data_IF_630710516017
#
_entry.id   IF_630710516017
#
_cell.length_a   1.000
_cell.length_b   1.000
_cell.length_c   1.000
_cell.angle_alpha   90.00
_cell.angle_beta   90.00
_cell.angle_gamma   90.00
#
_symmetry.space_group_name_H-M   'P 1'
#
loop_
_entity.id
_entity.type
_entity.pdbx_description
1 polymer ?
#
# COMPACT_ATOMS: atom_id res chain seq x y z
N UNK A 1 31.91 8.30 13.77
CA UNK A 1 30.36 8.92 12.97
C UNK A 1 30.44 7.87 11.90
N UNK A 2 28.98 6.66 11.76
CA UNK A 2 29.17 5.74 10.77
C UNK A 2 29.26 6.41 9.16
N UNK A 3 29.74 5.98 8.37
CA UNK A 3 30.19 6.26 7.46
C UNK A 3 28.85 5.41 5.99
N UNK A 4 28.58 5.49 5.34
CA UNK A 4 27.48 4.99 4.36
C UNK A 4 28.26 4.85 2.48
N UNK A 5 27.86 4.36 1.88
CA UNK A 5 28.79 4.00 0.65
C UNK A 5 28.28 5.20 -0.33
N UNK A 6 26.86 5.23 -0.28
CA UNK A 6 26.25 5.99 -0.94
C UNK A 6 24.60 6.61 -0.21
N UNK A 7 24.17 7.61 -0.67
CA UNK A 7 23.17 8.29 -0.29
C UNK A 7 21.80 7.47 -0.48
N UNK A 8 21.69 6.47 -0.95
CA UNK A 8 20.56 5.26 -0.77
C UNK A 8 20.65 4.57 0.25
N UNK A 9 22.18 4.49 0.38
CA UNK A 9 22.27 3.41 1.74
C UNK A 9 22.21 4.14 2.88
N UNK A 10 22.81 5.55 3.09
CA UNK A 10 22.11 6.33 4.05
C UNK A 10 20.40 6.34 4.49
N UNK A 11 19.80 7.14 3.14
CA UNK A 11 18.40 7.47 3.18
C UNK A 11 18.03 6.18 4.20
N UNK A 12 17.88 4.56 3.71
CA UNK A 12 17.47 3.64 4.04
C UNK A 12 17.84 2.86 5.37
N UNK A 13 19.28 3.25 5.56
CA UNK A 13 19.57 3.01 7.03
C UNK A 13 18.89 4.15 8.29
N UNK A 14 19.12 5.55 7.77
CA UNK A 14 18.76 6.20 9.06
C UNK A 14 17.30 6.70 8.89
N UNK A 15 16.61 6.35 7.53
CA UNK A 15 15.22 6.97 8.12
C UNK A 15 14.14 6.19 7.91
N UNK A 16 14.57 4.55 7.27
CA UNK A 16 13.87 3.63 7.29
C UNK A 16 13.88 2.51 7.56
N UNK A 17 14.82 2.46 8.37
CA UNK A 17 15.33 1.53 9.04
C UNK A 17 14.59 0.17 9.61
N UNK A 18 14.95 -0.68 8.99
CA UNK A 18 13.80 -2.38 9.18
C UNK A 18 14.23 -2.83 10.57
N UNK A 19 13.51 -3.56 11.33
CA UNK A 19 13.78 -4.64 12.70
C UNK A 19 14.13 -5.97 11.90
N UNK A 20 14.16 -6.59 12.41
CA UNK A 20 15.05 -8.06 11.92
C UNK A 20 13.68 -8.91 11.57
N UNK A 21 12.48 -8.78 12.23
CA UNK A 21 10.97 -9.18 11.35
C UNK A 21 10.96 -8.95 9.97
N UNK A 22 10.92 -7.37 9.57
CA UNK A 22 10.67 -6.77 8.37
C UNK A 22 11.65 -7.60 7.48
N UNK A 23 13.26 -7.25 7.91
CA UNK A 23 13.76 -8.04 6.75
C UNK A 23 13.78 -9.07 6.03
N UNK A 24 13.54 -10.23 7.06
CA UNK A 24 13.00 -11.45 6.78
C UNK A 24 11.51 -11.98 6.23
N UNK A 25 10.58 -11.27 5.80
CA UNK A 25 9.35 -11.26 5.68
C UNK A 25 9.77 -11.17 4.08
N UNK A 26 10.32 -10.72 3.12
CA UNK A 26 10.26 -11.50 1.74
C UNK A 26 11.62 -12.27 1.44
N UNK A 27 12.56 -12.66 2.15
CA UNK A 27 13.49 -13.60 2.60
C UNK A 27 12.65 -15.20 2.26
N UNK A 28 12.11 -15.08 3.51
CA UNK A 28 10.79 -16.09 4.21
C UNK A 28 9.82 -16.13 2.94
N UNK A 29 9.25 -15.05 2.27
CA UNK A 29 8.17 -15.35 1.16
C UNK A 29 8.90 -15.88 -0.06
N UNK A 30 10.01 -15.43 -0.31
CA UNK A 30 10.13 -16.32 -1.89
C UNK A 30 11.07 -17.53 -1.67
N UNK A 31 11.20 -18.19 -0.74
CA UNK A 31 11.22 -19.57 -0.33
C UNK A 31 10.25 -20.34 -0.30
N UNK A 32 9.29 -19.83 0.19
CA UNK A 32 8.03 -20.22 0.27
C UNK A 32 7.33 -20.56 -1.09
N UNK A 33 7.94 -19.84 -2.21
CA UNK A 33 7.01 -19.60 -3.62
C UNK A 33 6.62 -18.42 -3.74
N UNK A 34 6.62 -17.10 -3.16
CA UNK A 34 6.21 -16.08 -3.52
C UNK A 34 6.94 -14.87 -4.06
N UNK A 35 6.38 -14.01 -5.27
CA UNK A 35 7.04 -13.58 -5.92
C UNK A 35 8.25 -12.83 -5.19
N UNK A 36 9.40 -12.12 -5.82
CA UNK A 36 9.91 -11.50 -5.31
C UNK A 36 9.72 -9.59 -5.61
N UNK A 37 8.75 -9.32 -5.32
CA UNK A 37 7.63 -7.88 -5.12
C UNK A 37 7.49 -7.32 -3.80
N UNK A 38 7.85 -6.66 -3.38
CA UNK A 38 6.88 -5.75 -2.34
C UNK A 38 7.67 -4.35 -2.79
N UNK A 39 6.84 -3.29 -1.67
CA UNK A 39 7.37 -1.83 -1.63
C UNK A 39 8.57 -1.91 -1.01
N UNK A 40 9.46 -0.86 -1.59
CA UNK A 40 10.85 -0.49 -0.48
C UNK A 40 10.13 -0.15 0.73
N UNK A 41 11.77 -0.42 1.38
CA UNK A 41 11.82 0.40 3.27
C UNK A 41 11.39 1.42 2.73
N UNK A 42 11.96 1.98 2.26
CA UNK A 42 11.54 3.64 2.06
C UNK A 42 9.83 4.04 1.84
N UNK A 43 9.06 3.27 0.79
CA UNK A 43 7.92 3.16 0.56
C UNK A 43 7.03 3.12 1.74
N UNK A 44 7.83 1.82 2.77
CA UNK A 44 6.72 1.43 3.36
C UNK A 44 6.50 2.11 4.75
N UNK A 45 8.15 2.35 5.03
CA UNK A 45 7.86 4.09 6.32
C UNK A 45 7.68 5.13 6.20
N UNK A 46 6.96 5.59 4.67
CA UNK A 46 6.34 6.93 4.34
C UNK A 46 4.80 6.01 4.33
N UNK A 47 4.47 5.27 4.11
CA UNK A 47 3.34 4.41 4.67
C UNK A 47 2.95 4.48 5.92
N UNK A 48 3.92 4.29 6.89
CA UNK A 48 3.56 4.62 8.28
C UNK A 48 3.54 6.06 8.36
N UNK A 49 4.73 6.63 8.18
CA UNK A 49 4.83 8.37 8.51
C UNK A 49 2.95 8.34 7.95
N UNK A 50 3.02 8.79 6.18
CA UNK A 50 1.36 9.27 6.23
C UNK A 50 -0.14 8.68 7.32
N UNK A 51 0.27 7.12 7.76
CA UNK A 51 -1.30 6.87 8.75
C UNK A 51 -0.92 7.78 9.75
N UNK A 52 0.45 7.83 10.45
CA UNK A 52 0.54 8.59 11.68
C UNK A 52 0.20 10.38 11.76
N UNK A 53 0.82 10.58 10.54
CA UNK A 53 0.26 11.92 10.13
C UNK A 53 -0.71 12.43 10.30
N UNK A 54 -1.65 11.76 9.82
CA UNK A 54 -3.59 11.78 9.96
C UNK A 54 -4.01 11.31 11.37
N UNK A 55 -3.48 10.68 12.07
CA UNK A 55 -3.76 9.70 12.92
C UNK A 55 -5.07 8.70 12.48
N UNK A 56 -4.61 8.19 11.70
CA UNK A 56 -5.42 7.15 10.79
C UNK A 56 -5.53 5.75 12.46
N UNK A 57 -6.84 5.33 12.02
CA UNK A 57 -6.99 4.36 12.97
C UNK A 57 -7.74 3.07 12.01
N UNK A 58 -8.25 3.62 11.18
CA UNK A 58 -9.06 2.59 10.40
C UNK A 58 -8.05 2.66 8.76
N UNK A 59 -7.71 1.48 8.08
CA UNK A 59 -6.72 0.93 7.09
C UNK A 59 -7.03 0.36 6.20
N UNK A 60 -7.61 0.33 5.23
CA UNK A 60 -7.78 -0.73 3.97
C UNK A 60 -6.52 -0.90 2.89
N UNK A 61 -6.22 -1.84 2.57
CA UNK A 61 -5.18 -1.84 1.54
C UNK A 61 -5.78 -3.09 0.60
N UNK A 62 -5.11 -2.60 -0.70
CA UNK A 62 -5.75 -3.41 -1.98
C UNK A 62 -4.18 -4.43 -2.38
N UNK A 63 -3.73 -5.77 -2.02
CA UNK A 63 -3.26 -6.55 -2.19
C UNK A 63 -2.05 -6.73 -0.93
N UNK A 64 -1.64 -7.85 -0.60
CA UNK A 64 -0.93 -8.09 0.57
C UNK A 64 0.45 -8.84 0.00
N UNK A 65 0.26 -9.83 -0.41
CA UNK A 65 1.65 -10.75 -1.01
C UNK A 65 2.01 -11.30 0.23
N UNK A 66 2.84 -11.04 1.12
CA UNK A 66 3.37 -11.21 2.43
C UNK A 66 2.97 -10.77 3.46
N UNK A 67 2.88 -9.17 3.65
CA UNK A 67 2.37 -8.55 4.21
C UNK A 67 2.92 -7.29 4.93
N UNK A 68 4.01 -7.09 4.12
CA UNK A 68 5.18 -6.29 4.29
C UNK A 68 4.92 -4.75 4.05
N UNK A 69 4.36 -4.29 3.39
CA UNK A 69 3.06 -2.99 3.90
C UNK A 69 2.25 -3.03 4.86
N UNK A 70 1.70 -4.13 5.21
CA UNK A 70 0.55 -4.19 5.77
C UNK A 70 1.45 -4.20 7.14
N UNK A 71 2.20 -4.35 7.34
CA UNK A 71 2.96 -4.05 8.54
C UNK A 71 3.57 -3.00 9.05
N UNK A 72 3.67 -2.00 8.01
CA UNK A 72 3.92 -0.78 8.18
C UNK A 72 2.68 0.15 8.29
N UNK A 73 1.78 -0.22 7.50
CA UNK A 73 0.76 0.58 8.19
C UNK A 73 -0.06 0.52 9.58
N UNK A 74 -0.36 -0.95 9.61
CA UNK A 74 -0.74 -1.66 11.32
C UNK A 74 -0.04 -1.37 11.98
N UNK A 75 1.44 -1.11 12.06
CA UNK A 75 2.11 -0.60 13.12
C UNK A 75 2.00 1.18 13.40
N UNK A 76 1.61 1.61 12.06
CA UNK A 76 0.99 2.86 12.31
C UNK A 76 -0.30 3.62 13.23
N UNK A 77 -1.25 2.23 13.65
CA UNK A 77 -2.45 2.50 14.05
C UNK A 77 -2.60 2.40 15.72
N UNK A 78 -3.22 2.86 16.54
CA UNK A 78 -3.08 2.68 17.71
C UNK A 78 -4.09 1.49 18.07
N UNK A 79 -3.96 0.62 19.30
CA UNK A 79 -3.89 -0.77 19.75
C UNK A 79 -5.64 -1.16 19.13
N UNK A 80 -6.34 -0.08 18.98
CA UNK A 80 -7.62 -0.08 19.47
C UNK A 80 -8.31 0.09 17.19
N UNK A 81 -7.19 0.07 16.56
CA UNK A 81 -7.18 0.70 15.53
C UNK A 81 -8.05 -0.88 14.41
N UNK A 82 -8.22 -0.85 13.33
CA UNK A 82 -8.58 -1.65 11.95
C UNK A 82 -7.47 -1.73 11.32
N UNK A 83 -7.12 -2.77 10.40
CA UNK A 83 -6.42 -2.79 9.17
C UNK A 83 -6.76 -4.16 8.38
N UNK A 84 -7.19 -3.68 7.61
CA UNK A 84 -8.05 -4.51 6.26
C UNK A 84 -7.02 -4.54 5.34
N UNK A 85 -6.63 -5.94 5.13
CA UNK A 85 -5.83 -6.20 3.65
C UNK A 85 -6.70 -7.38 2.70
N UNK A 86 -7.18 -7.06 1.67
CA UNK A 86 -7.38 -7.89 0.42
C UNK A 86 -6.48 -8.02 -0.29
N UNK A 87 -6.36 -9.79 -0.44
CA UNK A 87 -5.76 -10.97 -1.34
C UNK A 87 -6.31 -11.98 -1.99
N UNK A 88 -6.12 -12.06 -3.12
CA UNK A 88 -6.73 -12.83 -3.80
C UNK A 88 -6.29 -14.13 -3.89
N UNK A 89 -4.77 -14.60 -3.88
CA UNK A 89 -4.41 -16.02 -3.87
C UNK A 89 -4.51 -16.38 -2.00
N UNK A 90 -4.74 -17.64 -2.11
CA UNK A 90 -4.87 -18.20 -0.37
C UNK A 90 -4.10 -18.46 -0.14
N UNK A 91 -2.41 -18.45 -0.78
CA UNK A 91 -1.14 -18.88 -0.34
C UNK A 91 -0.74 -17.91 0.53
N UNK A 92 -0.73 -16.70 -0.49
CA UNK A 92 -0.24 -15.34 0.08
C UNK A 92 -0.89 -15.15 1.25
N UNK A 93 -2.10 -15.19 1.41
CA UNK A 93 -2.97 -14.63 2.53
C UNK A 93 -2.54 -15.39 3.82
N UNK A 94 -1.92 -16.47 3.65
CA UNK A 94 -1.53 -17.74 4.76
C UNK A 94 -0.30 -17.08 5.35
N UNK A 95 0.67 -16.69 4.10
CA UNK A 95 2.06 -16.18 4.46
C UNK A 95 2.10 -15.16 5.42
N UNK A 96 0.95 -14.11 5.05
CA UNK A 96 0.72 -12.50 5.39
C UNK A 96 0.11 -12.90 6.90
N UNK A 97 -0.98 -13.62 7.23
CA UNK A 97 -1.11 -13.83 8.10
C UNK A 97 -0.48 -14.37 9.50
N UNK A 98 0.56 -15.22 9.33
CA UNK A 98 1.61 -15.39 10.14
C UNK A 98 2.40 -14.71 9.67
N UNK A 99 2.79 -13.48 9.06
CA UNK A 99 3.83 -12.33 9.30
C UNK A 99 3.14 -11.55 10.28
N UNK A 100 1.65 -11.15 10.31
CA UNK A 100 1.01 -10.59 11.00
C UNK A 100 1.28 -11.28 12.51
N UNK A 101 0.90 -11.82 12.87
CA UNK A 101 0.92 -13.07 13.87
C UNK A 101 2.33 -12.81 14.60
N UNK A 102 3.58 -12.98 13.66
CA UNK A 102 5.18 -12.71 14.16
C UNK A 102 5.00 -11.43 14.42
N UNK A 103 4.66 -10.58 14.12
CA UNK A 103 4.50 -8.94 13.77
C UNK A 103 3.44 -8.17 15.38
N UNK A 104 2.94 -9.60 15.62
CA UNK A 104 2.17 -9.02 16.88
C UNK A 104 0.85 -8.34 16.50
N UNK A 105 0.20 -8.34 15.61
CA UNK A 105 -0.66 -7.38 15.02
C UNK A 105 -2.03 -8.00 14.91
N UNK A 106 -2.38 -9.74 15.44
CA UNK A 106 -3.29 -10.37 15.13
C UNK A 106 -4.92 -9.61 16.09
N UNK A 107 -4.39 -8.70 16.65
CA UNK A 107 -5.47 -8.23 17.36
C UNK A 107 -5.88 -6.57 16.07
N UNK A 108 -5.50 -6.87 15.09
CA UNK A 108 -5.80 -5.57 14.59
C UNK A 108 -5.80 -5.38 13.04
N UNK A 109 -4.89 -6.50 12.57
CA UNK A 109 -5.05 -6.98 11.08
C UNK A 109 -5.35 -8.23 10.75
N UNK A 110 -6.80 -7.98 9.45
CA UNK A 110 -6.94 -9.12 8.97
C UNK A 110 -6.97 -8.95 8.01
N UNK A 111 -7.11 -10.52 7.32
CA UNK A 111 -6.38 -10.76 6.01
C UNK A 111 -7.96 -11.37 5.30
N UNK A 112 -8.45 -10.89 4.15
CA UNK A 112 -9.61 -11.61 3.42
C UNK A 112 -8.89 -11.71 1.98
N UNK A 113 -9.59 -12.68 2.17
CA UNK A 113 -8.93 -13.79 1.01
C UNK A 113 -10.32 -14.14 -0.03
N UNK A 114 -9.81 -13.23 -1.44
CA UNK A 114 -10.76 -13.87 -2.70
C UNK A 114 -10.51 -12.28 -3.81
N UNK A 115 -11.50 -12.13 -4.98
CA UNK A 115 -11.24 -11.21 -5.58
C UNK A 115 -12.11 -9.73 -4.20
N UNK A 116 -10.88 -9.20 -4.95
CA UNK A 116 -11.10 -7.31 -4.28
C UNK A 116 -12.69 -6.58 -4.38
N UNK A 117 -13.23 -7.02 -5.63
CA UNK A 117 -14.29 -6.17 -6.35
C UNK A 117 -15.56 -6.79 -5.43
N UNK A 118 -15.09 -8.43 -4.97
CA UNK A 118 -16.47 -8.73 -4.24
C UNK A 118 -15.86 -8.66 -2.84
N UNK A 119 -14.95 -8.68 -2.37
CA UNK A 119 -14.62 -8.40 -0.88
C UNK A 119 -15.27 -6.81 -0.49
N UNK A 120 -14.92 -5.74 -1.33
CA UNK A 120 -15.10 -4.81 -0.91
C UNK A 120 -16.44 -4.06 -0.06
N UNK A 121 -17.70 -5.12 -0.94
CA UNK A 121 -18.63 -5.08 0.10
C UNK A 121 -18.85 -5.02 1.68
N UNK A 122 -17.95 -6.39 1.70
CA UNK A 122 -18.11 -6.66 3.80
C UNK A 122 -17.12 -5.68 4.12
N UNK A 123 -15.95 -4.82 3.25
CA UNK A 123 -15.36 -3.78 4.11
C UNK A 123 -15.73 -2.48 4.45
N UNK A 124 -16.79 -2.32 3.85
CA UNK A 124 -17.91 -0.68 4.00
C UNK A 124 -18.09 -1.21 5.24
N UNK A 125 -18.55 -1.88 6.03
CA UNK A 125 -19.10 -2.25 7.25
C UNK A 125 -17.97 -1.99 8.30
N UNK A 126 -16.74 -1.24 7.76
CA UNK A 126 -15.70 -0.88 8.38
C UNK A 126 -15.14 0.70 8.01
N UNK A 127 -16.25 0.99 6.89
CA UNK A 127 -15.53 2.39 6.37
C UNK A 127 -16.70 3.33 7.54
N UNK A 128 -16.21 4.80 7.25
CA UNK A 128 -15.23 4.98 6.19
C UNK A 128 -13.64 5.40 6.56
N UNK A 129 -12.94 4.69 6.08
CA UNK A 129 -11.74 4.78 6.18
C UNK A 129 -10.68 5.87 6.51
N UNK A 130 -9.77 6.00 7.38
CA UNK A 130 -8.62 6.72 7.62
C UNK A 130 -7.81 6.88 5.88
N UNK A 131 -7.22 5.55 5.51
CA UNK A 131 -6.24 5.54 4.85
C UNK A 131 -6.74 4.35 3.81
N UNK A 132 -6.86 4.57 2.24
CA UNK A 132 -6.89 3.30 1.52
C UNK A 132 -5.60 3.72 0.71
N UNK A 133 -5.24 2.31 0.57
CA UNK A 133 -3.50 2.12 0.17
C UNK A 133 -4.18 0.90 -0.92
N UNK A 134 -3.63 1.29 -1.98
CA UNK A 134 -3.63 0.69 -3.64
C UNK A 134 -2.57 -0.01 -3.90
N UNK A 135 -2.31 -1.53 -4.02
CA UNK A 135 -1.11 -2.25 -4.77
C UNK A 135 -1.56 -3.28 -4.77
N UNK A 136 -2.26 -3.70 -5.92
CA UNK A 136 -3.14 -4.68 -6.50
C UNK A 136 -2.57 -4.75 -7.93
N UNK A 137 -3.60 -5.83 -8.67
CA UNK A 137 -3.32 -5.52 -9.88
C UNK A 137 -3.91 -4.28 -10.83
N UNK A 138 -3.03 -3.90 -11.57
CA UNK A 138 -2.65 -2.42 -12.47
C UNK A 138 -3.88 -1.95 -13.00
N UNK A 139 -4.51 -3.44 -13.53
CA UNK A 139 -5.81 -2.73 -14.83
C UNK A 139 -6.70 -2.55 -14.17
N UNK A 140 -7.06 -2.68 -12.42
CA UNK A 140 -8.33 -2.78 -11.56
C UNK A 140 -7.58 -1.11 -10.76
N UNK A 141 -6.93 -0.28 -10.96
CA UNK A 141 -6.68 0.63 -10.43
C UNK A 141 -7.97 2.04 -10.72
N UNK A 142 -8.18 2.32 -11.83
CA UNK A 142 -9.57 3.17 -11.50
C UNK A 142 -10.40 2.57 -11.03
N UNK A 143 -10.62 1.35 -10.77
CA UNK A 143 -12.07 0.92 -9.56
C UNK A 143 -11.58 0.62 -8.70
N UNK A 144 -10.20 0.85 -7.94
CA UNK A 144 -10.02 0.68 -6.49
C UNK A 144 -10.28 1.96 -5.95
N UNK A 145 -9.88 2.78 -7.49
CA UNK A 145 -10.40 4.72 -7.20
C UNK A 145 -10.99 4.94 -6.74
N UNK A 146 -12.23 4.42 -7.82
CA UNK A 146 -14.48 4.38 -7.06
C UNK A 146 -14.41 4.50 -5.71
N UNK A 147 -14.07 3.16 -5.55
CA UNK A 147 -14.20 2.52 -4.59
C UNK A 147 -13.51 3.34 -3.06
N UNK A 148 -12.19 3.80 -2.86
CA UNK A 148 -11.29 4.67 -2.09
C UNK A 148 -12.22 6.35 -2.34
N UNK A 149 -12.73 6.62 -3.10
CA UNK A 149 -13.43 8.19 -2.85
C UNK A 149 -14.61 8.16 -2.38
N UNK A 150 -15.19 6.80 -2.27
CA UNK A 150 -16.72 6.45 -2.03
C UNK A 150 -16.26 6.31 -0.29
N UNK A 151 -15.59 5.73 -0.16
CA UNK A 151 -15.22 4.85 0.95
C UNK A 151 -14.02 5.26 2.41
N UNK A 152 -13.42 6.65 1.48
CA UNK A 152 -12.47 7.43 2.14
C UNK A 152 -13.19 8.59 2.85
N UNK A 153 -12.81 8.72 4.15
CA UNK A 153 -13.34 10.28 4.99
C UNK A 153 -12.74 11.59 4.49
N UNK A 154 -13.59 12.84 4.77
CA UNK A 154 -13.19 14.05 4.52
C UNK A 154 -11.32 13.92 5.06
N UNK A 155 -10.09 14.16 4.90
CA UNK A 155 -9.37 14.44 5.05
C UNK A 155 -8.50 13.16 5.93
N UNK A 156 -8.83 12.15 5.07
CA UNK A 156 -7.96 10.92 5.11
C UNK A 156 -7.20 11.05 3.56
N UNK A 157 -6.92 9.98 3.06
CA UNK A 157 -5.79 9.49 2.48
C UNK A 157 -6.06 8.23 1.78
N UNK A 158 -5.72 8.81 0.05
CA UNK A 158 -5.72 7.55 -1.06
C UNK A 158 -4.53 7.62 -1.49
N UNK A 159 -3.84 6.19 -1.25
CA UNK A 159 -2.52 6.15 -1.61
C UNK A 159 -2.43 4.89 -3.02
N UNK A 160 -1.60 5.13 -3.58
CA UNK A 160 -1.12 4.00 -4.65
C UNK A 160 0.19 4.13 -4.88
N UNK A 161 0.86 2.81 -5.02
CA UNK A 161 1.99 2.30 -5.25
C UNK A 161 2.35 2.06 -6.80
N UNK A 162 3.49 2.15 -7.32
CA UNK A 162 4.27 1.91 -8.70
C UNK A 162 3.66 2.75 -9.95
N UNK A 163 3.29 3.99 -9.56
CA UNK A 163 2.18 5.06 -10.16
C UNK A 163 3.05 5.61 -11.18
N UNK A 164 4.25 4.88 -11.62
CA UNK A 164 5.37 5.27 -12.81
C UNK A 164 5.27 4.44 -14.26
N UNK A 165 4.64 3.78 -13.62
CA UNK A 165 4.18 2.44 -15.18
C UNK A 165 5.24 1.73 -15.27
N UNK A 166 6.16 1.33 -14.17
CA UNK A 166 7.68 0.97 -14.45
C UNK A 166 8.27 2.14 -14.97
N UNK A 167 8.59 3.25 -15.17
CA UNK A 167 9.21 4.14 -15.84
C UNK A 167 8.38 4.68 -16.80
N UNK A 168 7.55 4.12 -17.24
CA UNK A 168 7.24 4.57 -18.30
C UNK A 168 5.66 5.25 -18.77
N UNK A 169 5.20 5.76 -17.85
CA UNK A 169 3.60 6.53 -17.56
C UNK A 169 3.65 8.01 -18.56
N UNK A 170 4.62 8.09 -18.62
CA UNK A 170 5.21 9.64 -19.85
C UNK A 170 5.16 9.79 -21.31
N UNK A 171 5.11 7.81 -21.40
CA UNK A 171 5.11 7.70 -22.70
C UNK A 171 4.20 7.59 -23.23
N UNK A 172 3.80 7.57 -25.16
CA UNK A 172 2.49 8.05 -25.61
C UNK A 172 2.05 6.35 -25.50
N UNK A 173 0.38 6.24 -25.56
CA UNK A 173 -0.72 5.23 -24.85
C UNK A 173 -0.73 4.14 -26.07
N UNK A 174 0.52 3.61 -26.86
CA UNK A 174 0.17 2.40 -27.59
C UNK A 174 0.15 1.43 -26.43
N UNK A 175 0.37 1.87 -25.14
CA UNK A 175 1.16 0.56 -24.39
C UNK A 175 -0.26 -0.27 -24.08
N UNK A 176 0.30 -1.18 -23.18
CA UNK A 176 -0.68 -2.32 -22.43
C UNK A 176 -1.44 -1.48 -21.57
N UNK A 177 -2.76 -2.34 -21.63
CA UNK A 177 -3.54 -2.25 -20.88
C UNK A 177 -3.59 -1.70 -19.31
N UNK A 178 -2.01 -2.55 -18.91
CA UNK A 178 -1.83 -2.15 -17.51
C UNK A 178 -1.77 -0.32 -17.41
N UNK A 179 -0.24 -0.30 -18.46
CA UNK A 179 0.03 1.19 -18.24
C UNK A 179 -1.54 2.02 -18.19
N UNK A 180 -2.02 1.76 -19.66
CA UNK A 180 -3.43 2.67 -19.73
C UNK A 180 -3.96 2.38 -18.49
N UNK A 181 -4.12 1.86 -17.90
CA UNK A 181 -4.91 1.84 -16.22
C UNK A 181 -4.16 2.75 -15.13
N UNK A 182 -2.82 2.83 -14.92
CA UNK A 182 -2.19 3.57 -14.46
C UNK A 182 -2.03 4.92 -14.48
N UNK A 183 -2.12 5.44 -16.17
CA UNK A 183 -2.36 6.54 -16.43
C UNK A 183 -3.82 7.24 -16.43
N UNK A 184 -4.51 6.56 -16.32
CA UNK A 184 -5.91 6.51 -16.31
C UNK A 184 -6.56 7.02 -14.97
N UNK A 185 -5.62 6.44 -13.81
CA UNK A 185 -5.55 6.09 -12.02
C UNK A 185 -4.72 7.93 -12.30
N UNK A 186 -3.40 7.82 -12.97
CA UNK A 186 -2.83 9.15 -12.49
C UNK A 186 -3.79 10.40 -12.91
N UNK A 187 -4.30 10.80 -14.18
CA UNK A 187 -4.95 11.66 -14.59
C UNK A 187 -6.49 11.81 -13.70
N UNK A 188 -7.07 11.12 -13.13
CA UNK A 188 -8.07 11.19 -12.78
C UNK A 188 -7.69 12.05 -11.15
N UNK A 189 -6.88 11.10 -10.28
CA UNK A 189 -6.19 11.36 -8.80
C UNK A 189 -5.80 13.55 -9.57
N UNK A 190 -4.93 13.67 -10.40
CA UNK A 190 -4.44 15.01 -10.72
C UNK A 190 -5.53 15.88 -10.74
N UNK A 191 -6.51 15.59 -11.79
CA UNK A 191 -7.56 16.57 -11.85
C UNK A 191 -8.74 16.34 -11.14
N UNK A 192 -8.84 15.30 -10.16
CA UNK A 192 -10.38 15.69 -9.53
C UNK A 192 -10.50 16.53 -8.38
N UNK A 193 -11.63 17.12 -8.22
CA UNK A 193 -12.09 18.69 -7.16
C UNK A 193 -12.12 18.21 -5.89
N UNK A 194 -12.02 16.99 -5.47
CA UNK A 194 -12.45 16.38 -4.27
C UNK A 194 -11.09 16.31 -3.76
N UNK A 195 -10.14 16.13 -4.31
CA UNK A 195 -8.65 15.86 -4.22
C UNK A 195 -7.13 16.47 -4.47
N UNK A 196 -6.17 16.57 -3.60
CA UNK A 196 -5.17 17.41 -3.05
C UNK A 196 -4.23 16.50 -3.46
N UNK A 197 -3.73 16.10 -4.83
CA UNK A 197 -2.94 15.04 -5.43
C UNK A 197 -1.33 15.29 -5.61
N UNK A 198 -0.55 14.53 -4.84
CA UNK A 198 0.89 14.94 -5.63
C UNK A 198 1.67 13.38 -5.50
N UNK A 199 2.95 13.17 -6.10
CA UNK A 199 3.52 12.23 -6.66
C UNK A 199 4.35 12.39 -5.80
N UNK A 200 4.79 11.09 -4.55
CA UNK A 200 6.30 11.42 -4.11
C UNK A 200 6.98 10.33 -4.80
N UNK A 201 8.62 10.88 -5.48
CA UNK A 201 9.09 9.72 -6.27
C UNK A 201 10.18 8.79 -5.48
N UNK A 202 9.62 7.76 -4.47
CA UNK A 202 10.34 6.77 -3.86
C UNK A 202 9.26 5.57 -4.67
N UNK A 203 10.25 4.56 -4.46
CA UNK A 203 10.12 2.84 -5.06
C UNK A 203 9.71 3.13 -6.63
N UNK A 204 8.35 2.81 -6.82
CA UNK A 204 7.63 2.79 -8.33
C UNK A 204 6.87 3.85 -8.07
N UNK A 205 6.99 4.80 -7.04
CA UNK A 205 6.40 6.33 -6.60
C UNK A 205 5.01 5.98 -6.41
N UNK A 206 4.92 7.11 -5.37
CA UNK A 206 3.60 6.81 -4.12
C UNK A 206 2.86 7.94 -4.98
N UNK A 207 1.72 7.75 -5.13
CA UNK A 207 0.93 9.15 -6.12
C UNK A 207 -0.11 9.07 -3.86
N UNK A 208 -0.32 10.09 -3.99
CA UNK A 208 -0.87 11.11 -2.11
C UNK A 208 -1.50 11.06 -2.79
N UNK A 209 -3.00 11.10 -2.14
CA UNK A 209 -4.31 12.24 -2.22
C UNK A 209 -5.10 12.36 -1.45
N UNK A 210 -5.23 13.38 -0.78
CA UNK A 210 -5.72 14.27 0.16
C UNK A 210 -7.33 14.66 -0.22
N UNK A 211 -8.37 13.30 0.64
CA UNK A 211 -9.49 13.75 0.14
C UNK A 211 -10.40 15.19 1.05
N UNK A 212 -10.69 15.83 0.14
CA UNK A 212 -11.57 17.22 0.75
C UNK A 212 -12.78 17.42 0.97
#
# INVERSE_FOLDING_TARGET
>A
MKTYPDLDSYRREVFAPEDDLLKQIMPNAVEQGLPRISVSPESGKMLHFLAKSIGARKILEFGALAGYSGIWLARALPDNGKFITLEIDPKHADVTRKNYEAAGLSGIAEVRVGDAHALVTGATAVAPFDLVFIDADKESYPDYLDFALEHTRQGGLIVADNTNGSGHVHEALDASDRRRAIWAYNDRVANHSGLVSNIIPIGGWLTVSLVL
#
